data_IF_401350943953
#
_entry.id   IF_401350943953
#
_cell.length_a   1.000
_cell.length_b   1.000
_cell.length_c   1.000
_cell.angle_alpha   90.00
_cell.angle_beta   90.00
_cell.angle_gamma   90.00
#
_symmetry.space_group_name_H-M   'P 1'
#
loop_
_entity.id
_entity.type
_entity.pdbx_description
1 polymer ?
#
# COMPACT_ATOMS: atom_id res chain seq x y z
N UNK A 1 10.13 -3.90 6.38
CA UNK A 1 10.47 -3.61 8.20
C UNK A 1 9.18 -4.45 8.65
N UNK A 2 9.02 -5.17 9.61
CA UNK A 2 7.78 -5.18 10.49
C UNK A 2 6.99 -4.67 10.58
N UNK A 3 5.46 -5.13 10.43
CA UNK A 3 4.27 -4.12 10.84
C UNK A 3 4.11 -3.20 12.08
N UNK A 4 4.67 -4.10 13.12
CA UNK A 4 5.02 -2.98 14.34
C UNK A 4 5.62 -1.76 14.17
N UNK A 5 6.89 -2.07 13.44
CA UNK A 5 7.56 -0.87 13.38
C UNK A 5 6.19 0.37 12.36
N UNK A 6 6.67 -0.44 11.26
CA UNK A 6 5.56 0.74 10.91
C UNK A 6 4.12 1.57 11.46
N UNK A 7 3.56 0.39 12.52
CA UNK A 7 2.94 1.33 13.51
C UNK A 7 3.29 2.61 14.37
N UNK A 8 4.80 2.51 14.59
CA UNK A 8 5.37 3.19 15.72
C UNK A 8 5.56 4.73 14.83
N UNK A 9 6.30 4.11 13.48
CA UNK A 9 6.47 5.75 12.13
C UNK A 9 4.97 6.57 12.16
N UNK A 10 3.77 5.86 11.77
CA UNK A 10 2.81 5.79 12.32
C UNK A 10 2.18 7.12 12.97
N UNK A 11 2.13 6.53 14.25
CA UNK A 11 2.02 7.48 15.58
C UNK A 11 3.26 8.55 15.26
N UNK A 12 4.52 8.22 15.32
CA UNK A 12 5.18 9.60 14.95
C UNK A 12 4.79 10.35 14.02
N UNK A 13 4.32 10.58 13.17
CA UNK A 13 3.62 11.35 12.18
C UNK A 13 2.69 12.05 12.29
N UNK A 14 1.43 11.02 13.76
CA UNK A 14 0.30 11.34 13.96
C UNK A 14 -1.03 10.79 13.62
N UNK A 15 -0.75 9.82 13.22
CA UNK A 15 -1.70 8.59 12.54
C UNK A 15 -1.83 7.98 13.72
N UNK A 16 -3.41 7.48 14.08
CA UNK A 16 -3.98 6.59 14.55
C UNK A 16 -3.55 5.22 15.06
N UNK A 17 -3.40 4.61 15.88
CA UNK A 17 -3.49 3.37 15.54
C UNK A 17 -4.08 2.19 14.94
N UNK A 18 -5.55 2.90 15.26
CA UNK A 18 -6.74 2.54 14.47
C UNK A 18 -6.16 2.65 12.64
N UNK A 19 -6.09 3.87 12.07
CA UNK A 19 -5.72 3.85 10.77
C UNK A 19 -4.47 3.04 10.22
N UNK A 20 -3.55 2.98 11.42
CA UNK A 20 -2.34 2.06 11.09
C UNK A 20 -2.62 1.00 11.39
N UNK A 21 -3.04 0.06 12.10
CA UNK A 21 -3.21 -1.13 12.18
C UNK A 21 -4.45 -1.99 10.92
N UNK A 22 -5.44 -0.71 10.60
CA UNK A 22 -6.30 -0.93 9.15
C UNK A 22 -5.40 -1.05 8.20
N UNK A 23 -4.55 -0.31 7.53
CA UNK A 23 -3.69 -0.30 6.53
C UNK A 23 -2.82 -1.29 6.73
N UNK A 24 -1.98 -1.74 7.63
CA UNK A 24 -1.27 -3.15 7.74
C UNK A 24 -2.30 -4.52 7.76
N UNK A 25 -3.32 -4.26 8.12
CA UNK A 25 -4.19 -5.65 7.87
C UNK A 25 -4.47 -5.99 6.58
N UNK A 26 -4.34 -4.63 5.39
CA UNK A 26 -4.42 -4.82 4.23
C UNK A 26 -3.14 -5.20 3.47
N UNK A 27 -2.67 -5.14 4.03
CA UNK A 27 -1.08 -4.32 2.90
C UNK A 27 -0.47 -6.28 3.02
N UNK A 28 -0.04 -6.15 4.92
CA UNK A 28 1.25 -6.97 5.33
C UNK A 28 0.35 -8.55 5.92
N UNK A 29 -0.64 -8.52 5.58
CA UNK A 29 -1.71 -10.03 5.71
C UNK A 29 -1.94 -10.06 7.70
N UNK A 30 -1.88 -9.23 8.14
CA UNK A 30 -1.99 -9.05 9.73
C UNK A 30 -2.80 -9.14 10.51
N UNK A 31 -3.41 -11.02 10.33
CA UNK A 31 -4.57 -11.36 10.64
C UNK A 31 -6.17 -11.36 9.73
N UNK A 32 -7.20 -11.14 10.18
CA UNK A 32 -8.18 -10.99 9.25
C UNK A 32 -8.35 -9.91 8.00
N UNK A 33 -8.53 -9.72 7.24
CA UNK A 33 -9.11 -9.11 6.30
C UNK A 33 -10.24 -8.06 7.05
N UNK A 34 -10.51 -6.75 6.79
CA UNK A 34 -11.43 -6.30 7.73
C UNK A 34 -12.78 -6.00 6.13
N UNK A 35 -14.08 -6.51 6.76
CA UNK A 35 -15.05 -7.24 6.17
C UNK A 35 -15.66 -5.93 5.05
N UNK A 36 -15.26 -4.87 5.29
CA UNK A 36 -15.46 -3.37 4.56
C UNK A 36 -14.60 -2.89 3.62
N UNK A 37 -13.76 -3.69 3.48
CA UNK A 37 -12.50 -3.63 2.53
C UNK A 37 -12.96 -5.23 1.39
N UNK A 38 -13.07 -5.86 2.09
CA UNK A 38 -13.40 -7.12 1.35
C UNK A 38 -15.14 -6.73 0.20
N UNK A 39 -15.48 -6.11 1.12
CA UNK A 39 -16.68 -5.91 0.10
C UNK A 39 -16.49 -4.77 -0.79
N UNK A 40 -15.85 -3.96 -0.79
CA UNK A 40 -14.83 -2.96 -1.64
C UNK A 40 -14.36 -3.72 -2.95
N UNK A 41 -13.29 -4.38 -2.34
CA UNK A 41 -12.67 -5.25 -3.49
C UNK A 41 -13.61 -5.93 -4.22
N UNK A 42 -14.96 -7.04 -3.86
CA UNK A 42 -15.93 -7.27 -4.53
C UNK A 42 -16.40 -6.51 -5.57
N UNK A 43 -17.24 -5.51 -4.94
CA UNK A 43 -18.28 -4.58 -5.73
C UNK A 43 -16.86 -3.78 -6.50
N UNK A 44 -15.69 -3.91 -6.66
CA UNK A 44 -14.87 -3.20 -7.32
C UNK A 44 -14.59 -3.98 -8.49
N UNK A 45 -14.88 -5.20 -8.24
CA UNK A 45 -14.41 -6.30 -9.03
C UNK A 45 -14.83 -6.71 -10.01
N UNK A 46 -16.73 -6.82 -9.53
CA UNK A 46 -18.05 -6.98 -10.10
C UNK A 46 -17.64 -5.25 -11.25
N UNK A 47 -17.92 -4.58 -10.95
CA UNK A 47 -18.23 -3.01 -11.64
C UNK A 47 -16.65 -3.12 -12.89
N UNK A 48 -15.65 -3.78 -12.54
CA UNK A 48 -14.35 -4.22 -13.62
C UNK A 48 -14.67 -5.29 -14.86
N UNK A 49 -15.57 -6.15 -13.69
CA UNK A 49 -16.59 -7.14 -14.66
C UNK A 49 -17.54 -6.63 -16.04
N UNK A 50 -18.29 -5.43 -15.28
CA UNK A 50 -19.47 -5.17 -15.92
C UNK A 50 -18.49 -4.09 -17.52
N UNK A 51 -17.58 -3.73 -16.82
CA UNK A 51 -16.97 -2.89 -17.81
C UNK A 51 -15.83 -3.59 -18.77
N UNK A 52 -15.61 -4.60 -18.74
CA UNK A 52 -14.85 -5.20 -19.28
C UNK A 52 -15.51 -6.54 -20.20
N UNK A 53 -16.49 -7.10 -19.48
CA UNK A 53 -17.64 -8.13 -19.75
C UNK A 53 -18.26 -7.64 -20.35
N UNK A 54 -18.92 -6.15 -20.66
CA UNK A 54 -19.48 -5.42 -22.06
C UNK A 54 -18.79 -5.92 -23.20
N UNK A 55 -17.61 -6.31 -22.97
CA UNK A 55 -16.91 -6.46 -24.64
C UNK A 55 -16.86 -7.70 -24.64
N UNK A 56 -16.89 -8.90 -23.51
CA UNK A 56 -17.41 -10.60 -23.99
C UNK A 56 -17.07 -11.31 -22.86
N UNK A 57 -18.59 -12.25 -22.36
CA UNK A 57 -18.01 -13.51 -22.32
C UNK A 57 -17.56 -14.30 -21.40
N UNK A 58 -16.77 -13.61 -20.01
CA UNK A 58 -16.83 -13.96 -18.69
C UNK A 58 -17.77 -13.88 -17.26
N UNK A 59 -18.19 -14.84 -16.96
CA UNK A 59 -19.04 -14.68 -15.99
C UNK A 59 -18.57 -14.54 -14.61
N UNK A 60 -16.87 -15.00 -14.31
CA UNK A 60 -16.14 -15.46 -13.89
C UNK A 60 -15.03 -14.39 -13.23
N UNK A 61 -14.64 -13.45 -14.27
CA UNK A 61 -13.82 -12.61 -14.16
C UNK A 61 -13.93 -11.52 -12.95
N UNK A 62 -14.87 -11.50 -12.65
CA UNK A 62 -14.60 -10.61 -10.81
C UNK A 62 -14.31 -11.33 -9.71
N UNK A 63 -14.55 -13.05 -9.55
CA UNK A 63 -14.23 -13.52 -9.01
C UNK A 63 -12.39 -13.88 -8.79
N UNK A 64 -12.16 -13.92 -10.22
CA UNK A 64 -10.30 -13.77 -10.30
C UNK A 64 -9.62 -12.55 -10.27
N UNK A 65 -10.34 -11.36 -10.18
CA UNK A 65 -10.07 -10.48 -9.79
C UNK A 65 -9.90 -9.91 -8.18
N UNK A 66 -10.90 -10.32 -8.11
CA UNK A 66 -11.26 -10.29 -6.53
C UNK A 66 -10.02 -11.13 -5.75
N UNK A 67 -9.76 -12.33 -6.02
CA UNK A 67 -8.61 -13.30 -5.57
C UNK A 67 -7.60 -12.64 -5.91
N UNK A 68 -7.17 -12.18 -7.13
CA UNK A 68 -6.23 -11.77 -7.05
C UNK A 68 -5.23 -10.02 -6.23
N UNK A 69 -6.66 -9.55 -6.11
CA UNK A 69 -6.14 -8.34 -4.78
C UNK A 69 -6.51 -8.89 -3.81
N UNK A 70 -6.97 -10.05 -3.46
CA UNK A 70 -7.02 -10.50 -1.73
C UNK A 70 -5.90 -11.64 -1.67
N UNK A 71 -5.36 -11.75 -2.85
CA UNK A 71 -4.27 -12.83 -2.35
C UNK A 71 -2.89 -12.02 -1.79
N UNK A 72 -2.02 -12.82 -1.13
CA UNK A 72 -1.26 -11.80 -0.51
C UNK A 72 0.43 -12.09 -1.05
N UNK A 73 0.12 -13.31 -1.33
CA UNK A 73 2.07 -14.01 -2.01
C UNK A 73 2.24 -14.68 -3.32
N UNK A 74 1.11 -14.20 -4.35
CA UNK A 74 1.43 -14.34 -5.84
C UNK A 74 2.30 -12.89 -5.56
N UNK A 75 3.24 -13.15 -5.98
CA UNK A 75 4.62 -12.56 -6.44
C UNK A 75 3.81 -11.46 -7.30
N UNK A 76 3.82 -10.47 -6.77
CA UNK A 76 2.74 -9.65 -7.59
C UNK A 76 3.24 -9.27 -8.96
N UNK A 77 2.60 -9.98 -10.08
CA UNK A 77 3.30 -9.80 -11.24
C UNK A 77 3.22 -8.92 -12.12
N UNK A 78 4.33 -8.06 -12.09
CA UNK A 78 4.59 -6.74 -12.49
C UNK A 78 3.82 -6.04 -13.81
N UNK A 79 2.96 -4.95 -12.85
CA UNK A 79 2.18 -3.93 -14.03
C UNK A 79 0.50 -4.19 -14.29
N UNK A 80 0.71 -5.30 -13.37
CA UNK A 80 -1.11 -5.22 -13.88
C UNK A 80 -2.26 -5.35 -12.76
N UNK A 81 -1.64 -6.53 -11.70
CA UNK A 81 -2.41 -6.66 -10.77
C UNK A 81 -2.24 -6.20 -9.38
N UNK A 82 -0.99 -6.10 -9.29
CA UNK A 82 0.04 -5.12 -8.26
C UNK A 82 -1.06 -3.57 -8.66
N UNK A 83 -1.11 -2.93 -9.47
CA UNK A 83 -1.38 -1.28 -9.95
C UNK A 83 -2.70 -1.42 -9.58
N UNK A 84 -3.76 -2.86 -10.25
CA UNK A 84 -4.59 -2.72 -9.43
C UNK A 84 -5.43 -2.88 -8.27
N UNK A 85 -4.55 -3.27 -7.15
CA UNK A 85 -4.87 -3.91 -5.84
C UNK A 85 -4.09 -2.68 -5.36
N UNK A 86 -2.99 -2.02 -5.77
CA UNK A 86 -2.91 -0.85 -5.15
C UNK A 86 -3.56 0.45 -5.40
N UNK A 87 -4.73 0.38 -6.80
CA UNK A 87 -5.87 1.32 -7.01
C UNK A 87 -7.36 0.72 -6.17
N UNK A 88 -7.93 -0.39 -5.84
CA UNK A 88 -8.17 -0.53 -5.09
C UNK A 88 -8.31 -0.56 -3.58
N UNK A 89 -7.19 -0.67 -2.61
CA UNK A 89 -6.78 -0.34 -1.93
C UNK A 89 -6.74 1.20 -1.36
N UNK A 90 -5.93 2.28 -2.45
CA UNK A 90 -6.11 3.41 -1.88
C UNK A 90 -7.41 4.28 -2.28
N UNK A 91 -7.80 4.01 -3.61
CA UNK A 91 -9.93 3.84 -3.71
C UNK A 91 -10.48 4.07 -1.91
N UNK A 92 -10.50 2.78 -1.85
CA UNK A 92 -11.02 2.48 -0.62
C UNK A 92 -10.61 3.10 0.21
N UNK A 93 -9.42 3.26 0.93
CA UNK A 93 -8.90 4.01 1.83
C UNK A 93 -9.32 5.42 1.50
N UNK A 94 -9.57 6.38 0.99
CA UNK A 94 -10.10 7.82 0.60
C UNK A 94 -11.41 8.11 0.83
N UNK A 95 -12.22 6.85 0.95
CA UNK A 95 -13.64 6.49 1.74
C UNK A 95 -13.61 6.94 3.11
N UNK A 96 -12.24 5.75 3.69
CA UNK A 96 -12.54 6.36 4.91
C UNK A 96 -11.89 7.76 5.81
N UNK A 97 -10.99 7.94 5.16
CA UNK A 97 -10.20 9.73 5.77
C UNK A 97 -8.89 9.69 4.91
N UNK A 98 -8.09 10.97 5.36
CA UNK A 98 -7.05 11.30 4.92
C UNK A 98 -6.32 10.50 6.13
N UNK A 99 -6.45 10.11 6.90
CA UNK A 99 -5.65 9.79 7.73
C UNK A 99 -5.00 8.10 7.27
N UNK A 100 -6.20 7.55 7.40
CA UNK A 100 -5.91 6.03 5.98
C UNK A 100 -5.13 6.34 5.14
N UNK A 101 -5.08 7.24 4.16
CA UNK A 101 -4.28 7.50 2.93
C UNK A 101 -3.15 7.90 3.31
N UNK A 102 -2.83 8.61 4.35
CA UNK A 102 -1.30 9.02 5.27
C UNK A 102 -0.74 7.91 5.38
N UNK A 103 -1.48 6.96 5.97
CA UNK A 103 -1.15 5.73 6.62
C UNK A 103 -0.68 4.47 5.39
N UNK A 104 -0.94 4.42 4.49
CA UNK A 104 -0.94 3.37 3.58
C UNK A 104 0.29 4.38 2.24
N UNK A 105 0.40 6.05 2.06
CA UNK A 105 1.71 6.09 1.83
C UNK A 105 2.87 6.01 2.85
N UNK A 106 2.47 6.44 3.53
CA UNK A 106 3.46 5.97 5.03
C UNK A 106 4.13 4.04 4.86
N UNK A 107 3.15 3.14 4.16
CA UNK A 107 3.67 2.13 4.46
C UNK A 107 4.58 1.74 3.08
N UNK A 108 3.92 2.21 2.44
CA UNK A 108 4.86 1.87 0.87
C UNK A 108 6.16 2.47 0.82
N UNK A 109 6.23 3.78 1.61
CA UNK A 109 7.60 4.51 1.44
C UNK A 109 8.16 2.97 2.61
N UNK A 110 7.82 3.04 3.99
CA UNK A 110 8.85 1.97 4.88
C UNK A 110 9.11 0.76 4.17
N UNK A 111 8.10 0.46 3.16
CA UNK A 111 8.37 -1.26 2.55
C UNK A 111 9.57 -0.76 1.62
N UNK A 112 9.40 0.40 0.73
CA UNK A 112 10.56 0.51 -0.06
C UNK A 112 11.69 0.90 0.19
N UNK A 113 11.98 1.50 1.32
CA UNK A 113 13.36 1.84 1.76
C UNK A 113 13.61 1.03 2.79
N UNK A 114 12.89 0.02 3.30
CA UNK A 114 13.38 -1.53 3.86
C UNK A 114 14.05 -2.68 2.92
N UNK A 115 13.75 -2.47 1.68
CA UNK A 115 14.30 -3.96 0.90
C UNK A 115 15.75 -3.87 0.97
N UNK A 116 16.11 -4.99 1.15
CA UNK A 116 17.26 -5.69 0.96
C UNK A 116 18.41 -5.12 -0.24
N UNK A 117 17.53 -4.71 -1.45
CA UNK A 117 18.49 -3.77 -2.87
C UNK A 117 18.92 -2.44 -2.50
N UNK A 118 18.32 -2.06 -0.99
CA UNK A 118 18.17 -0.27 -0.87
C UNK A 118 19.44 -0.12 0.22
N UNK A 119 19.85 -1.64 0.62
CA UNK A 119 21.44 -1.17 0.98
C UNK A 119 22.46 -0.49 0.90
N UNK A 120 22.66 0.84 1.45
CA UNK A 120 24.18 1.47 1.00
C UNK A 120 23.67 2.57 0.32
N UNK A 121 22.43 3.06 0.48
CA UNK A 121 22.01 4.22 -0.77
C UNK A 121 21.12 5.03 0.66
N UNK A 122 21.80 6.40 0.49
CA UNK A 122 21.07 7.70 1.83
C UNK A 122 19.76 7.52 0.67
N UNK A 123 19.01 7.86 2.18
CA UNK A 123 17.43 8.20 2.42
C UNK A 123 16.86 8.86 1.25
N UNK A 124 17.99 10.08 0.85
CA UNK A 124 17.57 10.81 -0.19
C UNK A 124 17.61 10.16 -1.60
N UNK A 125 18.79 9.69 -1.67
CA UNK A 125 18.55 8.93 -2.91
C UNK A 125 17.75 7.66 -3.06
N UNK A 126 17.01 7.36 -2.05
CA UNK A 126 16.05 6.10 -1.86
C UNK A 126 14.54 7.01 -2.60
N UNK A 127 14.10 8.24 -1.94
CA UNK A 127 13.33 8.69 -2.29
C UNK A 127 12.78 9.48 -3.48
N UNK A 128 13.77 9.56 -4.14
CA UNK A 128 14.08 10.26 -5.14
C UNK A 128 13.85 9.19 -6.29
N UNK A 129 14.38 7.70 -5.87
CA UNK A 129 14.05 6.73 -6.61
C UNK A 129 12.70 5.97 -6.25
N UNK A 130 11.99 5.95 -5.32
CA UNK A 130 10.59 5.92 -5.11
C UNK A 130 9.70 6.86 -5.59
N UNK A 131 9.82 8.11 -6.04
CA UNK A 131 8.99 8.41 -6.96
C UNK A 131 9.41 8.57 -8.08
N UNK A 132 10.14 8.06 -9.11
CA UNK A 132 10.75 7.91 -10.03
C UNK A 132 9.64 6.61 -11.02
N UNK A 133 10.04 5.55 -9.36
CA UNK A 133 9.25 4.13 -10.08
C UNK A 133 8.16 3.65 -9.48
N UNK A 134 7.48 4.17 -8.82
CA UNK A 134 6.13 3.69 -7.79
C UNK A 134 5.70 5.49 -7.70
N UNK A 135 5.16 6.40 -8.60
CA UNK A 135 4.61 7.42 -8.57
C UNK A 135 3.52 7.48 -7.98
N UNK A 136 2.38 6.27 -8.08
CA UNK A 136 1.52 6.20 -7.35
C UNK A 136 1.10 5.95 -5.97
N UNK A 137 2.15 5.32 -5.33
CA UNK A 137 2.56 5.02 -4.08
C UNK A 137 3.35 6.07 -3.25
N UNK A 138 3.78 7.11 -3.82
CA UNK A 138 4.33 8.55 -3.72
C UNK A 138 3.51 9.50 -3.27
N UNK A 139 3.84 9.73 -1.78
CA UNK A 139 3.67 11.12 -1.18
C UNK A 139 4.70 12.14 -0.98
N UNK A 140 4.26 13.32 -1.24
CA UNK A 140 5.26 14.00 -0.67
C UNK A 140 5.36 14.62 0.24
N UNK A 141 4.10 14.65 0.97
CA UNK A 141 4.00 14.78 2.57
C UNK A 141 4.58 13.73 3.74
N UNK A 142 4.25 12.55 3.04
CA UNK A 142 5.39 11.26 4.13
C UNK A 142 6.86 11.41 3.91
N UNK A 143 7.38 11.72 2.36
CA UNK A 143 8.88 12.38 2.08
C UNK A 143 9.09 13.58 2.32
N UNK A 144 8.57 14.02 2.87
CA UNK A 144 8.61 15.09 3.39
C UNK A 144 9.03 14.84 4.85
N UNK A 145 8.16 14.15 5.63
CA UNK A 145 8.11 13.69 6.96
C UNK A 145 9.51 12.49 7.16
N UNK A 146 9.68 12.00 6.41
CA UNK A 146 11.09 11.17 6.54
C UNK A 146 12.33 11.74 6.56
N UNK A 147 12.36 13.04 5.41
CA UNK A 147 13.30 13.47 5.48
C UNK A 147 13.76 14.51 7.24
N UNK A 148 12.64 15.24 7.61
CA UNK A 148 12.44 15.60 9.05
C UNK A 148 12.71 14.85 9.87
N UNK A 149 13.04 13.44 9.90
CA UNK A 149 13.17 12.04 11.07
C UNK A 149 14.47 11.65 10.04
N UNK A 150 15.03 11.98 9.13
CA UNK A 150 16.35 10.97 8.51
C UNK A 150 17.34 10.65 9.30
N UNK A 151 18.16 11.01 10.38
CA UNK A 151 18.54 10.24 11.23
C UNK A 151 18.22 9.03 12.35
N UNK A 152 16.52 9.26 12.56
CA UNK A 152 16.31 8.08 13.33
C UNK A 152 15.94 7.21 12.12
N UNK A 153 15.33 7.11 10.69
CA UNK A 153 14.86 5.87 9.90
C UNK A 153 16.28 5.79 9.31
N UNK A 154 17.39 6.35 9.19
CA UNK A 154 18.17 5.72 8.50
C UNK A 154 18.93 5.01 9.29
N UNK A 155 18.95 4.97 11.02
CA UNK A 155 19.83 4.20 11.85
C UNK A 155 18.96 3.06 11.75
N UNK A 156 16.99 3.30 11.89
CA UNK A 156 16.21 2.00 11.88
C UNK A 156 16.54 1.18 10.55
N UNK A 157 16.37 1.49 9.69
CA UNK A 157 16.71 1.13 8.68
C UNK A 157 18.27 0.71 7.99
N UNK A 158 19.24 0.99 8.90
CA UNK A 158 20.80 0.63 8.53
C UNK A 158 21.06 1.36 7.62
N UNK A 159 20.62 2.36 6.66
CA UNK A 159 21.15 2.82 5.71
C UNK A 159 22.38 3.66 5.62
#
# INVERSE_FOLDING_TARGET
MDWETHNEWAQKMGISEEAAQYVNRIIDDIGELPDDYVSAVKDRARGIQQDRGAKKGNSALHMVIADSTMDHDSSRQKTTDADMAAEIEHGHLKQKGEEYVAAWYLHHHLDYLSEERNSGKSLGELLEEHKEKYPNTYSDTVATFLRENKGAIENELSL
#
